data_IF_398791153806
#
_entry.id   IF_398791153806
#
_cell.length_a   1.000
_cell.length_b   1.000
_cell.length_c   1.000
_cell.angle_alpha   90.00
_cell.angle_beta   90.00
_cell.angle_gamma   90.00
#
_symmetry.space_group_name_H-M   'P 1'
#
loop_
_entity.id
_entity.type
_entity.pdbx_description
1 polymer ?
#
# COMPACT_ATOMS: atom_id res chain seq x y z
N UNK A 1 11.97 2.48 -10.16
CA UNK A 1 10.85 2.87 -9.37
C UNK A 1 9.93 2.00 -8.91
N UNK A 2 8.88 1.85 -10.10
CA UNK A 2 7.52 1.04 -9.86
C UNK A 2 7.94 -0.43 -9.85
N UNK A 3 8.79 -1.08 -10.91
CA UNK A 3 9.70 -2.53 -10.69
C UNK A 3 10.29 -2.62 -9.77
N UNK A 4 10.69 -1.76 -8.19
CA UNK A 4 11.16 -2.23 -6.90
C UNK A 4 9.64 -1.77 -6.01
N UNK A 5 8.93 -1.19 -6.60
CA UNK A 5 8.16 -1.07 -5.59
C UNK A 5 7.22 -1.95 -5.77
N UNK A 6 7.19 -3.10 -6.85
CA UNK A 6 5.67 -3.72 -7.11
C UNK A 6 6.68 -5.27 -7.23
N UNK A 7 8.30 -5.28 -6.64
CA UNK A 7 8.85 -6.42 -6.53
C UNK A 7 8.33 -7.39 -5.16
N UNK A 8 8.02 -8.40 -4.96
CA UNK A 8 7.00 -9.48 -4.64
C UNK A 8 5.57 -9.23 -4.18
N UNK A 9 5.15 -8.41 -4.89
CA UNK A 9 3.62 -8.18 -4.91
C UNK A 9 2.58 -8.87 -5.57
N UNK A 10 2.02 -10.37 -5.16
CA UNK A 10 1.47 -11.40 -5.96
C UNK A 10 -0.09 -10.56 -7.04
N UNK A 11 0.38 -9.41 -7.44
CA UNK A 11 -0.42 -9.29 -8.24
C UNK A 11 -0.63 -9.24 -9.65
N UNK A 12 -1.31 -10.07 -10.25
CA UNK A 12 -1.77 -10.78 -11.43
C UNK A 12 -1.65 -9.35 -12.62
N UNK A 13 -2.11 -8.12 -12.10
CA UNK A 13 -1.82 -6.93 -12.79
C UNK A 13 -0.41 -6.49 -13.06
N UNK A 14 0.34 -7.03 -12.32
CA UNK A 14 1.59 -5.73 -12.27
C UNK A 14 2.13 -5.65 -13.19
N UNK A 15 1.62 -6.21 -14.82
CA UNK A 15 1.52 -5.22 -15.99
C UNK A 15 1.33 -4.21 -16.46
N UNK A 16 -0.45 -3.83 -15.76
CA UNK A 16 -1.28 -2.95 -15.92
C UNK A 16 -0.48 -1.82 -15.07
N UNK A 17 -0.35 -1.64 -14.18
CA UNK A 17 0.46 -0.69 -13.05
C UNK A 17 1.54 -0.30 -13.69
N UNK A 18 2.67 -1.26 -14.14
CA UNK A 18 3.91 -0.63 -15.17
C UNK A 18 3.42 -0.03 -16.66
N UNK A 19 2.56 -0.55 -17.31
CA UNK A 19 2.01 0.31 -18.32
C UNK A 19 1.37 1.80 -18.26
N UNK A 20 0.22 1.68 -17.06
CA UNK A 20 -0.44 3.28 -16.69
C UNK A 20 1.36 3.99 -16.47
N UNK A 21 1.99 4.08 -16.09
CA UNK A 21 3.38 4.48 -15.91
C UNK A 21 3.79 4.92 -17.12
N UNK A 22 4.32 4.10 -18.02
CA UNK A 22 4.74 4.24 -19.51
C UNK A 22 3.57 5.73 -19.92
N UNK A 23 2.48 5.55 -19.80
CA UNK A 23 1.61 6.64 -20.61
C UNK A 23 1.64 7.68 -20.02
N UNK A 24 1.51 7.23 -18.57
CA UNK A 24 1.14 8.89 -17.20
C UNK A 24 1.93 9.61 -17.01
N UNK A 25 4.05 9.02 -17.36
CA UNK A 25 4.59 9.91 -17.04
C UNK A 25 5.65 10.04 -17.99
N UNK A 26 5.44 10.83 -19.27
CA UNK A 26 6.36 10.82 -20.24
C UNK A 26 7.98 11.63 -20.30
N UNK A 27 7.61 12.64 -19.05
CA UNK A 27 8.99 13.03 -18.63
C UNK A 27 10.24 11.74 -17.78
N UNK A 28 11.47 11.67 -18.06
CA UNK A 28 12.01 10.80 -17.36
C UNK A 28 12.58 11.38 -16.12
N UNK A 29 12.13 12.29 -15.43
CA UNK A 29 13.10 12.95 -14.20
C UNK A 29 13.51 11.77 -13.53
N UNK A 30 12.64 10.76 -13.34
CA UNK A 30 13.24 9.99 -12.43
C UNK A 30 12.61 10.06 -11.01
N UNK A 31 13.13 9.57 -9.84
CA UNK A 31 12.90 9.33 -8.64
C UNK A 31 14.48 9.51 -7.82
N UNK A 32 15.28 10.54 -7.21
CA UNK A 32 15.90 10.74 -6.61
C UNK A 32 16.08 9.78 -5.38
N UNK A 33 17.60 9.33 -5.05
CA UNK A 33 17.95 8.94 -3.70
C UNK A 33 16.95 9.30 -2.46
N UNK A 34 17.12 10.63 -1.85
CA UNK A 34 16.24 11.06 -1.16
C UNK A 34 15.02 10.34 -1.05
N UNK A 35 13.89 10.58 -2.37
CA UNK A 35 12.58 10.49 -2.62
C UNK A 35 11.92 9.18 -2.11
N UNK A 36 13.38 8.05 -2.64
CA UNK A 36 13.31 6.96 -2.32
C UNK A 36 13.55 6.60 -1.28
N UNK A 37 14.55 6.86 -0.46
CA UNK A 37 14.91 6.35 1.08
C UNK A 37 13.93 6.95 1.76
N UNK A 38 13.18 8.51 1.56
CA UNK A 38 11.87 8.87 2.14
C UNK A 38 10.67 8.44 2.44
N UNK A 39 10.90 7.23 0.94
CA UNK A 39 9.13 7.05 0.92
C UNK A 39 9.56 5.42 1.31
N UNK A 40 10.57 4.61 1.92
CA UNK A 40 11.12 3.35 2.24
C UNK A 40 11.25 3.12 3.79
N UNK A 41 11.32 4.57 4.38
CA UNK A 41 11.37 5.07 5.40
C UNK A 41 9.97 5.10 5.95
N UNK A 42 9.20 5.76 5.33
CA UNK A 42 7.71 5.71 5.03
C UNK A 42 7.10 4.06 5.37
N UNK A 43 7.34 3.67 4.30
CA UNK A 43 6.83 2.04 4.35
C UNK A 43 6.82 1.46 5.73
N UNK A 44 7.87 2.00 6.07
CA UNK A 44 8.22 1.13 7.55
C UNK A 44 7.01 1.34 8.80
N UNK A 45 6.58 1.99 8.53
CA UNK A 45 5.39 3.23 9.50
C UNK A 45 3.78 2.59 8.93
N UNK A 46 3.73 1.54 8.20
CA UNK A 46 2.66 1.01 6.79
C UNK A 46 1.24 1.20 8.04
N UNK A 47 1.20 0.48 9.18
CA UNK A 47 0.09 0.36 9.89
C UNK A 47 0.05 1.77 10.39
N UNK A 48 0.45 2.70 11.37
CA UNK A 48 -0.18 3.91 11.24
C UNK A 48 -0.45 4.64 10.21
N UNK A 49 -0.08 4.49 9.40
CA UNK A 49 -0.83 5.51 7.95
C UNK A 49 -2.07 4.61 7.69
N UNK A 50 -1.98 3.59 7.71
CA UNK A 50 -3.45 2.52 7.54
C UNK A 50 -4.17 2.84 8.40
N UNK A 51 -4.31 3.51 9.67
CA UNK A 51 -5.02 3.55 10.83
C UNK A 51 -5.49 5.17 10.19
N UNK A 52 -4.36 6.13 10.26
CA UNK A 52 -4.83 7.83 9.59
C UNK A 52 -5.96 7.58 8.44
N UNK A 53 -5.13 6.97 7.47
CA UNK A 53 -6.46 6.64 6.37
C UNK A 53 -7.66 5.98 6.15
N UNK A 54 -8.01 5.14 7.04
CA UNK A 54 -9.06 4.30 7.64
C UNK A 54 -9.65 6.05 8.09
N UNK A 55 -9.41 6.51 9.11
CA UNK A 55 -10.08 7.88 9.85
C UNK A 55 -10.49 8.65 8.76
N UNK A 56 -10.12 8.88 7.47
CA UNK A 56 -10.35 9.64 6.19
C UNK A 56 -11.76 8.80 5.47
N UNK A 57 -11.07 7.89 5.44
CA UNK A 57 -12.37 6.61 4.45
C UNK A 57 -13.86 6.72 5.29
N UNK A 58 -13.81 6.76 7.18
CA UNK A 58 -14.74 6.81 7.66
C UNK A 58 -15.63 8.10 7.24
N UNK A 59 -14.54 9.54 7.63
CA UNK A 59 -15.66 10.18 7.42
C UNK A 59 -15.81 10.35 5.77
N UNK A 60 -16.13 9.79 4.74
CA UNK A 60 -16.66 9.50 3.41
C UNK A 60 -15.89 10.36 2.73
N UNK A 61 -15.01 10.76 3.05
CA UNK A 61 -13.68 11.58 2.35
C UNK A 61 -13.17 10.81 1.03
N UNK A 62 -13.19 11.28 -0.56
CA UNK A 62 -12.34 10.39 -0.78
C UNK A 62 -10.52 11.08 -0.87
N UNK A 63 -9.70 10.09 -0.70
CA UNK A 63 -7.97 9.90 -0.57
C UNK A 63 -7.49 10.18 -2.00
N UNK A 64 -7.45 11.79 -1.82
CA UNK A 64 -7.01 12.34 -3.08
C UNK A 64 -4.84 12.44 -1.80
N UNK A 65 -4.11 13.42 -3.02
CA UNK A 65 -3.10 13.08 -3.22
C UNK A 65 -2.64 13.92 -1.94
N UNK A 66 -3.31 14.93 -1.41
CA UNK A 66 -3.16 15.91 -0.23
C UNK A 66 -3.72 15.04 1.06
N UNK A 67 -4.27 14.65 0.98
CA UNK A 67 -5.19 12.97 2.15
C UNK A 67 -3.96 12.42 2.18
N UNK A 68 -3.53 12.05 1.17
CA UNK A 68 -2.00 10.86 1.17
C UNK A 68 -0.70 11.51 1.91
N UNK A 69 -0.99 13.01 1.51
CA UNK A 69 0.41 13.57 1.83
C UNK A 69 0.30 14.02 3.82
N UNK A 70 -0.45 14.17 4.20
CA UNK A 70 -0.83 14.37 5.18
C UNK A 70 -1.05 13.03 6.39
N UNK A 71 -1.68 12.52 5.78
CA UNK A 71 -1.60 11.33 6.64
C UNK A 71 0.09 10.38 6.51
N UNK A 72 0.93 10.60 5.28
CA UNK A 72 2.02 10.31 5.84
C UNK A 72 2.90 11.00 6.62
N UNK A 73 2.63 12.23 6.66
CA UNK A 73 3.32 13.46 7.64
C UNK A 73 2.74 12.67 8.88
N UNK A 74 1.50 12.51 9.27
CA UNK A 74 0.59 12.09 10.73
C UNK A 74 1.34 10.86 11.10
N UNK A 75 1.59 9.91 10.35
CA UNK A 75 2.20 8.78 10.59
C UNK A 75 3.72 8.35 11.08
N UNK A 76 4.34 9.51 9.79
CA UNK A 76 6.36 9.56 10.21
C UNK A 76 6.98 10.48 10.46
N UNK A 77 5.97 11.87 10.51
CA UNK A 77 6.38 13.35 10.46
C UNK A 77 7.17 13.87 8.93
N UNK A 78 7.78 12.70 8.09
CA UNK A 78 8.26 13.06 6.97
C UNK A 78 7.31 13.36 5.57
N UNK A 79 7.98 14.70 4.90
CA UNK A 79 7.59 15.10 4.12
C UNK A 79 7.56 14.64 2.72
N UNK A 80 6.73 13.73 1.97
CA UNK A 80 7.22 13.37 0.58
C UNK A 80 7.00 14.72 -0.20
N UNK A 81 7.77 14.73 -1.26
CA UNK A 81 7.80 15.26 -2.40
C UNK A 81 6.35 15.42 -3.34
N UNK A 82 5.93 16.32 -3.73
CA UNK A 82 4.92 16.24 -4.75
C UNK A 82 4.94 15.30 -6.09
N UNK A 83 6.54 15.44 -6.45
CA UNK A 83 7.31 14.77 -7.73
C UNK A 83 6.57 13.04 -7.28
N UNK A 84 7.20 12.94 -5.92
CA UNK A 84 6.83 11.39 -5.59
C UNK A 84 5.81 11.04 -5.03
N UNK A 85 4.88 12.01 -4.49
CA UNK A 85 3.36 11.41 -4.29
C UNK A 85 2.75 11.30 -5.80
N UNK A 86 2.90 12.42 -6.41
CA UNK A 86 1.77 11.95 -8.08
C UNK A 86 2.71 10.60 -8.76
N UNK A 87 3.90 10.10 -8.71
CA UNK A 87 4.09 9.29 -9.18
C UNK A 87 4.04 7.85 -8.80
N UNK A 88 3.58 7.76 -7.62
CA UNK A 88 2.71 6.84 -6.49
C UNK A 88 1.58 6.42 -7.24
N UNK A 89 0.65 7.83 -6.97
CA UNK A 89 -0.65 8.02 -7.62
C UNK A 89 -0.94 7.20 -8.95
N UNK A 90 0.14 7.57 -10.09
CA UNK A 90 0.24 7.26 -11.37
C UNK A 90 0.45 5.70 -11.40
N UNK A 91 0.98 4.93 -10.72
CA UNK A 91 1.85 3.35 -10.72
C UNK A 91 -0.06 2.39 -9.97
N UNK A 92 -0.85 3.51 -9.01
CA UNK A 92 -1.49 2.77 -8.56
C UNK A 92 -3.39 3.31 -8.73
N UNK A 93 -3.15 4.14 -9.57
CA UNK A 93 -4.45 4.37 -10.01
C UNK A 93 -5.06 4.77 -11.65
N UNK A 94 -6.04 3.04 -11.03
CA UNK A 94 -6.42 2.11 -12.49
C UNK A 94 -7.35 3.04 -13.39
N UNK A 95 -8.39 3.53 -12.80
CA UNK A 95 -9.52 4.23 -13.10
C UNK A 95 -9.26 5.29 -13.37
N UNK A 96 -8.09 6.18 -12.97
CA UNK A 96 -7.79 7.64 -13.54
C UNK A 96 -8.27 8.51 -13.39
N UNK A 97 -9.34 8.44 -11.64
CA UNK A 97 -9.51 9.36 -11.15
C UNK A 97 -8.96 10.63 -10.27
N UNK A 98 -7.23 9.75 -10.31
CA UNK A 98 -6.67 10.85 -9.21
C UNK A 98 -7.04 10.77 -7.86
N UNK A 99 -7.19 9.10 -7.46
CA UNK A 99 -7.77 8.66 -6.50
C UNK A 99 -7.06 7.23 -6.32
N UNK A 100 -6.67 7.10 -4.95
CA UNK A 100 -5.68 5.64 -4.90
C UNK A 100 -6.85 4.74 -4.06
N UNK A 101 -7.01 3.67 -4.26
CA UNK A 101 -7.53 2.46 -3.91
C UNK A 101 -6.99 2.24 -2.47
N UNK A 102 -7.07 2.72 -2.03
CA UNK A 102 -6.36 2.70 -0.04
C UNK A 102 -6.54 1.30 0.60
N UNK A 103 -7.23 0.03 0.50
CA UNK A 103 -7.50 -1.10 0.58
C UNK A 103 -6.35 -1.65 -0.44
N UNK A 104 -6.19 -1.48 -1.26
CA UNK A 104 -5.49 -2.38 -2.50
C UNK A 104 -3.72 -1.65 -1.98
N UNK A 105 -3.88 -0.85 -2.18
CA UNK A 105 -2.36 0.12 -2.15
C UNK A 105 -1.87 -0.63 -0.82
N UNK A 106 -2.54 -0.49 0.72
CA UNK A 106 -2.26 -1.00 2.01
C UNK A 106 -1.95 -2.46 1.67
N UNK A 107 -2.56 -3.32 0.53
CA UNK A 107 -2.50 -4.72 0.66
C UNK A 107 -1.32 -4.72 0.08
N UNK A 108 -0.90 -3.85 -1.08
CA UNK A 108 0.11 -4.18 -2.05
C UNK A 108 1.84 -4.04 -1.15
N UNK A 109 1.52 -2.64 -0.44
CA UNK A 109 2.77 -2.34 0.21
C UNK A 109 2.71 -3.50 1.60
N UNK A 110 1.72 -4.02 2.03
CA UNK A 110 2.37 -5.03 3.28
C UNK A 110 2.63 -6.02 2.18
N UNK A 111 2.46 -6.52 1.33
CA UNK A 111 3.05 -8.18 0.89
C UNK A 111 4.17 -7.88 0.16
N UNK A 112 4.63 -6.52 -0.32
CA UNK A 112 6.17 -6.42 -0.46
C UNK A 112 7.35 -5.89 1.18
N UNK A 113 6.56 -5.34 2.21
CA UNK A 113 6.91 -5.34 3.00
C UNK A 113 7.36 -6.38 3.72
N UNK A 114 6.47 -7.67 3.77
CA UNK A 114 6.91 -9.23 3.74
C UNK A 114 7.94 -9.76 3.05
N UNK A 115 7.94 -9.22 1.89
CA UNK A 115 9.11 -9.52 1.11
C UNK A 115 8.94 -11.20 0.17
N UNK A 116 8.01 -11.70 0.21
CA UNK A 116 7.08 -12.75 0.53
C UNK A 116 6.98 -13.87 0.91
N UNK A 117 8.04 -13.66 2.50
CA UNK A 117 7.68 -14.20 3.68
C UNK A 117 6.49 -14.45 4.62
N UNK A 118 5.13 -13.69 3.78
CA UNK A 118 4.17 -14.09 4.12
C UNK A 118 3.27 -15.60 3.55
N UNK A 119 4.53 -16.56 3.64
CA UNK A 119 4.05 -17.64 3.54
C UNK A 119 1.96 -17.62 3.20
N UNK A 120 1.50 -17.83 2.17
CA UNK A 120 0.09 -18.50 3.07
C UNK A 120 -0.07 -19.56 3.80
N UNK A 121 0.09 -18.55 5.05
CA UNK A 121 -0.47 -19.53 6.25
C UNK A 121 -1.84 -19.89 5.59
N UNK A 122 -1.75 -21.37 5.51
CA UNK A 122 -3.12 -22.14 5.06
C UNK A 122 -3.90 -21.71 5.96
N UNK A 123 -4.89 -21.64 5.72
CA UNK A 123 -5.94 -20.91 6.27
C UNK A 123 -6.60 -22.13 6.98
N UNK A 124 -6.28 -22.43 7.49
CA UNK A 124 -7.14 -23.74 8.74
C UNK A 124 -8.56 -23.86 8.30
N UNK A 125 -9.06 -24.23 7.47
CA UNK A 125 -10.34 -24.01 6.80
C UNK A 125 -10.80 -24.60 7.73
N UNK A 126 -10.88 -25.14 8.34
CA UNK A 126 -11.52 -26.49 9.69
C UNK A 126 -10.88 -25.98 11.19
N UNK A 127 -11.71 -25.75 11.67
CA UNK A 127 -11.32 -24.90 13.59
C UNK A 127 -10.22 -27.11 13.63
N UNK A 128 -9.39 -26.41 14.75
CA UNK A 128 -9.02 -27.45 15.14
C UNK A 128 -9.54 -28.59 15.92
N UNK A 129 -9.52 -29.40 15.81
CA UNK A 129 -10.26 -30.81 16.98
C UNK A 129 -10.03 -29.48 18.31
N UNK A 130 -8.68 -29.54 18.71
CA UNK A 130 -8.52 -28.99 20.23
C UNK A 130 -9.45 -27.26 20.56
N UNK A 131 -9.32 -26.87 19.55
CA UNK A 131 -10.34 -25.30 19.39
C UNK A 131 -12.03 -25.67 19.50
N UNK A 132 -12.67 -26.59 18.84
CA UNK A 132 -13.80 -27.05 19.09
C UNK A 132 -14.00 -27.54 20.72
N UNK A 133 -13.25 -28.60 20.97
CA UNK A 133 -13.25 -29.36 22.23
C UNK A 133 -13.16 -28.03 23.54
N UNK A 134 -12.53 -27.57 23.55
CA UNK A 134 -12.07 -26.04 24.07
C UNK A 134 -13.39 -25.17 24.57
N UNK A 135 -14.21 -25.27 23.29
CA UNK A 135 -15.58 -24.46 23.49
C UNK A 135 -16.97 -25.16 23.77
N UNK A 136 -16.82 -26.16 23.39
CA UNK A 136 -17.60 -27.23 24.25
C UNK A 136 -17.58 -27.33 25.86
N UNK A 137 -16.35 -27.62 26.50
CA UNK A 137 -15.78 -27.50 27.55
C UNK A 137 -16.50 -25.91 28.34
N UNK A 138 -16.26 -24.91 27.94
CA UNK A 138 -16.80 -23.96 28.40
C UNK A 138 -18.22 -23.23 27.67
N UNK A 139 -19.09 -24.02 27.30
CA UNK A 139 -20.51 -24.17 27.43
C UNK A 139 -20.91 -25.06 28.38
#
# INVERSE_FOLDING_TARGET
FAHILLRYTNVENTAVFLENVRYSIPEEKGITFDEFRSFFQFLNNLEDFAIALNMYNFASRSIGQDEFKRAVYVATGLKLSPHLVNTVFKIFDVDKDDQLSYKEFIGIMKDRLHRGFRGYKTVQKYPTFKSCLKKELHS
#
